data_IF_108820193335
#
_entry.id   IF_108820193335
#
_cell.length_a   1.000
_cell.length_b   1.000
_cell.length_c   1.000
_cell.angle_alpha   90.00
_cell.angle_beta   90.00
_cell.angle_gamma   90.00
#
_symmetry.space_group_name_H-M   'P 1'
#
loop_
_entity.id
_entity.type
_entity.pdbx_description
1 polymer ?
#
# COMPACT_ATOMS: atom_id res chain seq x y z
N UNK A 1 -10.78 -11.43 22.55
CA UNK A 1 -10.60 -10.27 21.42
C UNK A 1 -10.09 -10.17 20.64
N UNK A 2 -10.20 -9.47 19.66
CA UNK A 2 -9.99 -9.18 18.06
C UNK A 2 -8.03 -9.07 18.02
N UNK A 3 -7.26 -9.25 18.76
CA UNK A 3 -5.97 -9.43 18.79
C UNK A 3 -5.10 -10.69 19.29
N UNK A 4 -6.00 -11.85 19.73
CA UNK A 4 -5.88 -13.22 19.72
C UNK A 4 -4.95 -13.43 18.60
N UNK A 5 -4.98 -13.03 17.66
CA UNK A 5 -4.56 -13.22 16.27
C UNK A 5 -2.73 -12.73 15.91
N UNK A 6 -2.25 -12.55 17.02
CA UNK A 6 -1.09 -11.85 17.05
C UNK A 6 0.03 -12.99 18.19
N UNK A 7 0.76 -13.90 17.33
CA UNK A 7 1.43 -14.51 18.72
C UNK A 7 3.33 -14.28 18.25
N UNK A 8 3.80 -14.77 18.73
CA UNK A 8 5.55 -14.25 18.60
C UNK A 8 6.14 -15.64 19.48
N UNK A 9 7.22 -15.81 18.68
CA UNK A 9 8.29 -16.83 19.48
C UNK A 9 9.19 -15.96 19.74
N UNK A 10 9.68 -15.82 21.21
CA UNK A 10 10.52 -14.83 21.95
C UNK A 10 11.62 -14.66 21.56
N UNK A 11 12.79 -14.16 21.92
CA UNK A 11 13.79 -13.63 22.03
C UNK A 11 14.33 -12.52 21.98
N UNK A 12 15.22 -11.66 23.04
CA UNK A 12 15.58 -11.39 23.37
C UNK A 12 15.26 -9.76 23.87
N UNK A 13 15.86 -9.57 24.94
CA UNK A 13 15.64 -8.63 25.72
C UNK A 13 16.12 -6.80 25.80
N UNK A 14 15.68 -5.65 25.23
CA UNK A 14 16.62 -4.40 25.20
C UNK A 14 15.23 -3.46 25.05
N UNK A 15 15.23 -3.00 26.42
CA UNK A 15 14.30 -1.06 26.21
C UNK A 15 13.23 -1.84 26.87
N UNK A 16 12.83 -1.01 28.30
CA UNK A 16 11.36 -1.83 28.94
C UNK A 16 11.01 -0.09 28.80
N UNK A 17 10.68 -0.08 27.52
CA UNK A 17 9.24 1.48 27.40
C UNK A 17 8.01 0.40 27.50
N UNK A 18 6.71 0.64 28.57
CA UNK A 18 5.35 0.01 28.09
C UNK A 18 5.35 -0.18 26.81
N UNK A 19 5.17 -1.91 27.27
CA UNK A 19 5.13 -2.52 25.69
C UNK A 19 3.78 -2.58 25.97
N UNK A 20 2.71 -2.49 24.73
CA UNK A 20 1.67 -2.76 24.43
C UNK A 20 0.90 -3.62 24.61
N UNK A 21 -0.11 -3.84 25.18
CA UNK A 21 -0.49 -5.79 25.42
C UNK A 21 -0.55 -6.74 24.69
N UNK A 22 -1.10 -5.75 22.98
CA UNK A 22 -1.21 -7.13 21.93
C UNK A 22 0.78 -7.35 21.64
N UNK A 23 1.90 -6.54 22.54
CA UNK A 23 2.90 -6.79 21.66
C UNK A 23 3.88 -7.83 22.98
N UNK A 24 2.95 -8.31 23.85
CA UNK A 24 4.08 -8.88 24.70
C UNK A 24 4.79 -10.19 23.75
N UNK A 25 4.08 -10.42 23.09
CA UNK A 25 4.72 -11.49 21.95
C UNK A 25 5.48 -11.22 21.13
N UNK A 26 5.71 -9.81 20.71
CA UNK A 26 6.10 -9.26 19.44
C UNK A 26 7.54 -8.90 19.91
N UNK A 27 8.33 -9.64 18.82
CA UNK A 27 10.31 -9.30 18.65
C UNK A 27 9.59 -7.33 18.09
N UNK A 28 10.04 -6.84 19.10
CA UNK A 28 10.63 -5.40 18.98
C UNK A 28 11.83 -5.23 18.22
N UNK A 29 12.00 -4.33 17.03
CA UNK A 29 13.02 -4.25 16.54
C UNK A 29 13.17 -2.52 16.33
N UNK A 30 14.38 -1.97 16.57
CA UNK A 30 15.07 -0.62 16.03
C UNK A 30 15.98 -0.55 15.07
N UNK A 31 16.51 0.70 14.34
CA UNK A 31 17.28 0.12 12.67
C UNK A 31 18.16 1.73 13.35
N UNK A 32 19.34 1.86 13.44
CA UNK A 32 19.92 3.12 13.33
C UNK A 32 20.29 3.82 12.09
N UNK A 33 19.76 2.98 10.91
CA UNK A 33 19.31 3.65 9.72
C UNK A 33 19.25 5.31 9.53
N UNK A 34 19.15 6.08 8.94
CA UNK A 34 18.83 7.50 9.12
C UNK A 34 17.28 7.60 8.52
N UNK A 35 17.16 6.39 7.59
CA UNK A 35 15.33 6.24 7.08
C UNK A 35 14.44 5.80 8.37
N UNK A 36 15.06 4.48 9.31
CA UNK A 36 14.38 4.16 10.72
C UNK A 36 14.81 4.68 11.55
N UNK A 37 15.60 6.13 11.86
CA UNK A 37 15.93 6.44 12.98
C UNK A 37 14.27 6.82 13.79
N UNK A 38 14.13 6.92 14.93
CA UNK A 38 13.26 6.76 15.58
C UNK A 38 11.73 6.02 15.56
N UNK A 39 12.08 5.30 14.62
CA UNK A 39 11.51 3.65 14.19
C UNK A 39 11.06 2.72 15.42
N UNK A 40 9.92 2.19 15.55
CA UNK A 40 10.10 1.03 16.58
C UNK A 40 9.28 0.27 15.08
N UNK A 41 9.60 -1.11 15.21
CA UNK A 41 8.70 -2.42 14.40
C UNK A 41 8.51 -3.47 15.61
N UNK A 42 7.43 -4.03 15.30
CA UNK A 42 7.14 -5.24 16.46
C UNK A 42 6.93 -6.00 15.22
N UNK A 43 7.53 -6.85 14.96
CA UNK A 43 7.21 -8.29 14.62
C UNK A 43 6.38 -9.31 14.94
N UNK A 44 5.76 -9.61 14.67
CA UNK A 44 4.67 -10.74 14.66
C UNK A 44 4.38 -11.58 13.37
N UNK A 45 3.83 -12.96 13.89
CA UNK A 45 3.42 -13.88 13.88
C UNK A 45 1.70 -13.77 13.59
N UNK A 46 1.28 -13.31 12.11
CA UNK A 46 -0.38 -13.13 12.36
C UNK A 46 -1.22 -14.94 12.37
N UNK A 47 -2.07 -14.61 12.57
CA UNK A 47 -3.02 -16.08 12.32
C UNK A 47 -3.46 -15.80 11.07
N UNK A 48 -4.15 -14.14 10.50
CA UNK A 48 -4.49 -14.69 9.06
C UNK A 48 -3.95 -13.41 8.12
N UNK A 49 -3.94 -13.20 6.87
CA UNK A 49 -3.41 -11.79 6.36
C UNK A 49 -4.59 -11.46 5.29
N UNK A 50 -5.35 -12.78 4.88
CA UNK A 50 -6.51 -12.20 4.06
C UNK A 50 -8.07 -11.47 4.68
N UNK A 51 -8.38 -10.71 4.73
CA UNK A 51 -9.29 -9.86 5.18
C UNK A 51 -10.19 -9.41 4.83
N UNK A 52 -11.50 -9.95 4.82
CA UNK A 52 -13.07 -9.88 4.36
C UNK A 52 -13.78 -8.44 4.63
N UNK A 53 -13.80 -7.85 3.50
CA UNK A 53 -14.25 -5.97 3.46
C UNK A 53 -15.96 -6.28 3.74
N UNK A 54 -16.75 -5.93 4.43
CA UNK A 54 -17.98 -5.79 4.88
C UNK A 54 -19.00 -5.50 3.65
N UNK A 55 -20.27 -6.23 3.03
CA UNK A 55 -20.91 -6.07 1.90
C UNK A 55 -21.06 -4.66 2.59
N UNK A 56 -21.65 -4.04 3.79
CA UNK A 56 -22.24 -2.79 3.54
C UNK A 56 -21.22 -1.79 3.45
N UNK A 57 -19.80 -2.22 2.84
CA UNK A 57 -18.97 -1.20 2.57
C UNK A 57 -19.52 -0.53 0.75
N UNK A 58 -19.07 0.32 0.79
CA UNK A 58 -19.31 0.76 -1.11
C UNK A 58 -17.94 0.96 -2.01
N UNK A 59 -17.11 -0.60 -1.40
CA UNK A 59 -15.45 -0.87 -2.09
C UNK A 59 -15.70 -2.03 -3.27
N UNK A 60 -15.54 -1.40 -4.42
CA UNK A 60 -15.51 -2.16 -5.62
C UNK A 60 -15.51 -3.56 -4.92
N UNK A 61 -14.02 -4.20 -3.91
CA UNK A 61 -13.46 -5.11 -3.36
C UNK A 61 -14.15 -5.97 -2.39
N UNK A 62 -13.87 -6.83 -2.01
CA UNK A 62 -14.01 -8.16 -0.97
C UNK A 62 -12.90 -8.54 -0.39
N UNK A 63 -12.11 -8.55 -1.37
CA UNK A 63 -11.37 -8.88 0.22
C UNK A 63 -9.89 -8.38 -0.29
N UNK A 64 -8.58 -7.94 1.13
CA UNK A 64 -7.98 -7.15 1.17
C UNK A 64 -6.76 -7.77 1.99
N UNK A 65 -5.32 -7.66 1.58
CA UNK A 65 -4.08 -7.69 2.25
C UNK A 65 -3.76 -6.86 3.00
N UNK A 66 -3.00 -6.89 4.03
CA UNK A 66 -2.44 -5.27 4.88
C UNK A 66 -1.29 -6.16 5.14
N UNK A 67 0.31 -6.18 5.02
CA UNK A 67 1.23 -6.83 5.68
C UNK A 67 1.64 -5.87 6.93
N UNK A 68 1.10 -4.94 6.55
CA UNK A 68 1.86 -3.72 8.20
C UNK A 68 0.47 -3.02 8.28
N UNK A 69 0.77 -2.29 9.49
CA UNK A 69 -0.20 -1.59 10.27
C UNK A 69 0.60 -0.16 11.23
N UNK A 70 0.09 0.69 10.65
CA UNK A 70 0.88 1.83 10.85
C UNK A 70 1.98 2.15 9.72
N UNK A 71 2.08 3.23 8.99
CA UNK A 71 2.75 3.72 7.80
C UNK A 71 3.91 4.70 7.45
N UNK A 72 4.70 4.82 7.65
CA UNK A 72 6.03 5.59 7.36
C UNK A 72 5.76 6.85 6.54
N UNK A 73 4.86 6.69 5.87
CA UNK A 73 4.31 7.66 4.82
C UNK A 73 3.43 9.38 5.60
N UNK A 74 3.83 9.03 6.56
CA UNK A 74 3.49 9.94 7.55
C UNK A 74 1.92 10.80 6.99
N UNK A 75 0.97 10.40 6.45
CA UNK A 75 -0.05 11.47 5.31
C UNK A 75 -1.04 11.81 6.32
N UNK A 76 -0.74 13.40 6.52
CA UNK A 76 -1.75 14.13 7.76
C UNK A 76 -3.03 13.67 7.75
N UNK A 77 -3.97 13.68 6.45
CA UNK A 77 -5.00 13.04 6.34
C UNK A 77 -5.30 11.64 5.71
N UNK A 78 -4.43 11.08 6.52
CA UNK A 78 -4.70 9.37 6.44
C UNK A 78 -5.83 8.93 7.39
N UNK A 79 -7.01 8.40 6.83
CA UNK A 79 -7.70 7.68 7.83
C UNK A 79 -7.79 6.56 8.19
N UNK A 80 -7.19 5.64 7.88
CA UNK A 80 -6.41 4.72 8.61
C UNK A 80 -5.48 5.21 10.05
N UNK A 81 -5.29 6.09 10.98
CA UNK A 81 -4.75 6.54 11.67
C UNK A 81 -5.33 5.78 12.64
N UNK A 82 -6.73 6.12 12.41
CA UNK A 82 -7.90 5.64 13.64
C UNK A 82 -7.61 3.88 14.12
N UNK A 83 -6.65 3.06 13.07
CA UNK A 83 -6.59 1.81 13.07
C UNK A 83 -5.78 1.78 14.43
N UNK A 84 -5.15 2.32 14.94
CA UNK A 84 -4.02 2.38 16.13
C UNK A 84 -4.22 2.61 17.10
N UNK A 85 -5.61 3.14 17.54
CA UNK A 85 -6.24 3.15 18.68
C UNK A 85 -6.79 1.95 19.31
N UNK A 86 -7.15 0.92 18.22
CA UNK A 86 -7.31 -0.86 18.82
C UNK A 86 -6.19 -1.40 19.10
N UNK A 87 -4.80 -0.38 18.77
CA UNK A 87 -3.46 -1.15 19.54
C UNK A 87 -3.36 -0.56 21.10
N UNK A 88 -4.28 0.13 21.07
CA UNK A 88 -3.75 0.81 22.65
C UNK A 88 -2.71 2.12 22.38
N UNK A 89 -2.62 2.52 21.11
CA UNK A 89 -1.68 3.03 20.57
C UNK A 89 -2.09 4.99 19.77
N UNK A 90 -1.52 5.60 19.96
CA UNK A 90 -1.57 6.91 19.81
C UNK A 90 -1.77 7.06 17.78
N UNK A 91 -3.01 8.02 17.62
CA UNK A 91 -3.40 7.57 15.87
C UNK A 91 -2.58 8.62 15.08
N UNK A 92 -1.83 9.60 16.15
CA UNK A 92 -0.91 10.58 15.78
C UNK A 92 0.52 10.09 15.04
N UNK A 93 0.95 10.30 16.20
CA UNK A 93 2.78 9.93 16.27
C UNK A 93 2.95 8.59 16.44
N UNK A 94 2.16 7.88 17.06
CA UNK A 94 2.50 6.27 16.70
C UNK A 94 1.94 5.57 15.94
N UNK A 95 1.45 6.02 14.63
CA UNK A 95 0.74 5.79 13.69
C UNK A 95 2.23 5.27 12.58
N UNK A 96 2.55 6.97 12.57
CA UNK A 96 3.91 7.17 11.58
C UNK A 96 5.60 6.66 12.19
N UNK A 97 5.28 6.23 13.47
CA UNK A 97 6.94 5.37 13.98
C UNK A 97 6.62 4.07 14.56
N UNK A 98 5.46 3.58 14.73
CA UNK A 98 5.22 2.15 15.64
C UNK A 98 4.48 1.18 14.74
N UNK A 99 5.15 0.54 13.69
CA UNK A 99 4.74 -0.17 12.75
C UNK A 99 4.90 -1.82 13.25
N UNK A 100 3.59 -1.74 12.92
CA UNK A 100 3.73 -3.32 13.30
C UNK A 100 3.38 -4.75 11.83
N UNK A 101 4.60 -5.59 11.86
CA UNK A 101 5.04 -6.41 10.75
C UNK A 101 4.49 -8.07 10.66
N UNK A 102 3.68 -8.31 9.79
CA UNK A 102 3.55 -9.47 9.97
C UNK A 102 4.37 -10.40 9.34
N UNK A 103 5.15 -10.99 9.73
CA UNK A 103 6.42 -11.84 9.11
C UNK A 103 5.84 -12.63 8.34
N UNK A 104 5.19 -13.56 8.56
CA UNK A 104 4.57 -14.41 7.94
C UNK A 104 3.54 -14.49 7.16
N UNK A 105 3.41 -13.27 6.56
CA UNK A 105 2.54 -12.51 5.46
C UNK A 105 1.90 -13.55 4.19
N UNK A 106 3.22 -13.72 3.77
CA UNK A 106 3.70 -14.66 2.46
C UNK A 106 2.96 -16.15 2.58
N UNK A 107 3.56 -17.02 3.95
CA UNK A 107 3.37 -17.75 4.04
C UNK A 107 1.97 -18.47 4.22
N UNK A 108 1.26 -17.48 5.02
CA UNK A 108 -0.25 -17.53 5.67
C UNK A 108 -0.91 -16.99 4.27
N UNK A 109 -0.59 -16.61 3.35
CA UNK A 109 -1.45 -16.73 2.04
C UNK A 109 -1.39 -17.67 1.10
N UNK A 110 -0.11 -18.35 1.24
CA UNK A 110 -0.03 -19.58 -0.07
C UNK A 110 -0.92 -20.61 0.94
N UNK A 111 -1.45 -20.70 2.33
CA UNK A 111 -2.07 -21.11 3.08
C UNK A 111 -3.46 -21.18 2.39
N UNK A 112 -3.53 -19.77 2.34
CA UNK A 112 -5.24 -19.64 2.18
C UNK A 112 -5.42 -19.75 0.84
N UNK A 113 -4.84 -19.30 -0.18
CA UNK A 113 -4.83 -19.68 -1.35
C UNK A 113 -4.91 -21.16 -1.84
N UNK A 114 -4.19 -21.80 -1.21
CA UNK A 114 -4.66 -23.52 -1.33
C UNK A 114 -5.55 -24.25 -0.66
N UNK A 115 -6.37 -23.32 0.43
CA UNK A 115 -7.48 -24.16 0.66
C UNK A 115 -8.79 -24.21 0.02
N UNK A 116 -9.35 -25.35 -0.20
CA UNK A 116 -10.67 -25.75 -1.11
C UNK A 116 -11.72 -24.78 -0.67
N UNK A 117 -11.45 -23.87 0.03
CA UNK A 117 -13.08 -23.15 0.20
C UNK A 117 -12.36 -21.51 -0.20
N UNK A 118 -11.44 -21.39 -1.14
CA UNK A 118 -11.18 -20.16 -1.68
C UNK A 118 -11.49 -20.55 -3.21
N UNK A 119 -12.06 -19.36 -3.14
CA UNK A 119 -13.16 -19.09 -4.67
C UNK A 119 -11.96 -18.52 -6.10
N UNK A 120 -10.71 -17.90 -5.90
CA UNK A 120 -10.02 -17.42 -6.56
C UNK A 120 -10.27 -16.01 -7.01
N UNK A 121 -11.13 -14.97 -5.79
CA UNK A 121 -11.82 -13.80 -5.78
C UNK A 121 -10.19 -12.82 -5.71
N UNK A 122 -10.51 -11.60 -6.56
CA UNK A 122 -10.01 -10.25 -6.52
C UNK A 122 -9.51 -10.10 -4.90
N UNK A 123 -8.18 -9.84 -4.51
CA UNK A 123 -7.32 -9.15 -3.86
C UNK A 123 -6.93 -7.54 -3.84
N UNK A 124 -7.31 -7.00 -3.02
CA UNK A 124 -7.00 -6.07 -3.30
C UNK A 124 -5.79 -5.38 -2.11
N UNK A 125 -4.69 -4.42 -2.46
CA UNK A 125 -3.76 -4.09 -1.67
C UNK A 125 -2.75 -2.87 -1.63
N UNK A 126 -2.64 -2.08 -0.40
CA UNK A 126 -2.48 -0.40 -0.17
C UNK A 126 -3.73 0.03 -0.20
N UNK A 127 -4.86 -0.53 1.10
CA UNK A 127 -6.60 0.21 0.78
C UNK A 127 -6.54 0.65 2.46
N UNK A 128 -5.61 0.29 3.16
CA UNK A 128 -5.37 0.53 4.87
C UNK A 128 -4.59 1.15 4.49
N UNK A 129 -3.14 0.46 5.09
CA UNK A 129 -1.70 1.18 4.48
C UNK A 129 -1.21 1.18 3.46
N UNK A 130 -0.33 1.41 3.27
CA UNK A 130 0.73 1.53 1.88
C UNK A 130 1.82 0.28 2.26
N UNK A 131 1.48 -0.14 1.16
CA UNK A 131 2.33 -2.18 1.32
C UNK A 131 3.96 -1.69 0.66
N UNK A 132 3.91 -0.48 0.33
CA UNK A 132 5.30 -0.61 -0.16
C UNK A 132 5.81 0.60 0.37
N UNK A 133 4.97 1.64 1.74
CA UNK A 133 6.14 2.23 2.43
C UNK A 133 7.33 1.84 3.29
N UNK A 134 8.33 2.46 3.55
CA UNK A 134 10.30 2.42 3.38
C UNK A 134 10.00 1.27 4.35
N UNK A 135 9.13 0.78 4.97
CA UNK A 135 9.65 -0.70 5.98
C UNK A 135 9.78 -1.77 4.84
N UNK A 136 9.14 -1.85 3.90
CA UNK A 136 9.34 -3.12 2.38
C UNK A 136 10.38 -3.04 2.04
N UNK A 137 11.38 -1.73 2.27
CA UNK A 137 12.63 -1.83 1.78
C UNK A 137 13.06 -2.95 2.41
N UNK A 138 13.10 -3.04 3.87
CA UNK A 138 13.89 -4.20 4.86
C UNK A 138 13.54 -5.60 4.67
N UNK A 139 11.61 -5.72 4.61
CA UNK A 139 11.25 -6.66 4.89
C UNK A 139 10.62 -7.55 3.65
N UNK A 140 10.88 -6.73 2.70
CA UNK A 140 10.30 -7.35 1.41
C UNK A 140 9.20 -8.40 1.60
N UNK A 141 8.28 -7.96 2.07
CA UNK A 141 6.81 -9.21 1.96
C UNK A 141 6.26 -8.96 1.46
N UNK A 142 6.68 -7.79 0.37
CA UNK A 142 5.57 -8.02 -1.16
C UNK A 142 5.93 -9.00 -2.06
N UNK A 143 7.34 -9.22 -2.43
CA UNK A 143 7.94 -10.11 -3.00
C UNK A 143 6.93 -11.20 -3.27
N UNK A 144 7.23 -12.05 -1.67
CA UNK A 144 6.78 -13.20 -1.47
C UNK A 144 4.72 -13.44 -1.44
N UNK A 145 3.94 -12.10 -1.65
CA UNK A 145 2.75 -11.94 -1.13
C UNK A 145 2.55 -11.98 -2.93
N UNK A 146 3.28 -11.27 -3.71
CA UNK A 146 3.05 -11.44 -5.24
C UNK A 146 3.48 -12.85 -5.73
N UNK A 147 4.24 -13.38 -5.37
CA UNK A 147 5.23 -14.65 -5.92
C UNK A 147 3.35 -15.58 -5.42
N UNK A 148 2.84 -15.38 -4.23
CA UNK A 148 1.97 -16.68 -3.64
C UNK A 148 0.82 -16.29 -4.96
N UNK A 149 0.78 -14.85 -4.82
CA UNK A 149 -0.54 -14.60 -6.05
C UNK A 149 -0.26 -15.48 -7.38
N UNK A 150 0.63 -14.95 -7.70
CA UNK A 150 1.29 -15.21 -9.21
C UNK A 150 1.13 -17.16 -9.25
N UNK A 151 1.81 -18.00 -8.20
CA UNK A 151 2.02 -19.25 -8.22
C UNK A 151 0.14 -20.34 -7.92
N UNK A 152 -0.46 -19.04 -7.83
CA UNK A 152 -2.59 -19.24 -7.80
C UNK A 152 -3.02 -18.87 -8.72
N UNK A 153 -2.37 -18.23 -9.40
CA UNK A 153 -2.95 -17.01 -10.65
C UNK A 153 -4.20 -16.43 -10.35
N UNK A 154 -4.03 -16.25 -8.64
CA UNK A 154 -4.92 -15.32 -8.04
C UNK A 154 -5.11 -13.94 -8.58
N UNK A 155 -6.58 -13.35 -8.77
CA UNK A 155 -6.34 -11.21 -9.28
C UNK A 155 -6.49 -10.71 -8.08
N UNK A 156 -5.19 -9.71 -8.24
CA UNK A 156 -4.93 -9.05 -7.49
C UNK A 156 -5.10 -7.24 -7.81
N UNK A 157 -4.83 -6.34 -7.15
CA UNK A 157 -4.71 -4.88 -7.28
C UNK A 157 -3.50 -4.42 -6.15
N UNK A 158 -2.64 -3.27 -6.44
CA UNK A 158 -1.96 -3.03 -5.80
C UNK A 158 -2.23 -1.14 -5.91
N UNK A 159 -2.31 -0.79 -4.68
CA UNK A 159 -2.37 1.08 -4.36
C UNK A 159 -1.47 1.22 -3.70
N UNK A 160 -0.74 1.93 -4.31
CA UNK A 160 0.48 2.68 -3.49
C UNK A 160 1.26 3.91 -3.60
N UNK A 161 1.68 4.93 -2.96
CA UNK A 161 2.63 5.87 -3.44
C UNK A 161 3.95 5.48 -3.04
N UNK A 162 4.30 4.24 -2.93
CA UNK A 162 5.40 4.28 -3.08
C UNK A 162 6.50 3.71 -4.05
N UNK A 163 7.70 4.35 -4.83
CA UNK A 163 8.65 3.95 -5.72
C UNK A 163 9.01 2.24 -5.73
N UNK A 164 9.20 1.57 -4.39
CA UNK A 164 9.77 0.00 -4.23
C UNK A 164 8.89 -0.87 -5.21
N UNK A 165 7.81 -0.14 -5.61
CA UNK A 165 6.85 -1.23 -6.16
C UNK A 165 7.66 -1.51 -7.60
N UNK A 166 8.77 -1.00 -8.13
CA UNK A 166 9.75 -0.92 -9.23
C UNK A 166 10.56 -2.17 -8.86
N UNK A 167 11.09 -2.38 -7.71
CA UNK A 167 11.84 -3.46 -7.21
C UNK A 167 11.08 -4.85 -7.68
N UNK A 168 9.87 -5.06 -7.82
CA UNK A 168 9.21 -6.06 -7.57
C UNK A 168 9.00 -6.51 -9.12
N UNK A 169 9.07 -5.59 -10.02
CA UNK A 169 8.47 -5.64 -11.70
C UNK A 169 8.71 -7.08 -12.56
N UNK A 170 10.00 -7.54 -12.27
CA UNK A 170 9.86 -9.12 -12.37
C UNK A 170 8.77 -9.78 -12.04
N UNK A 171 8.27 -10.34 -10.83
CA UNK A 171 7.23 -10.77 -10.44
C UNK A 171 5.89 -10.38 -10.60
N UNK A 172 5.81 -8.72 -10.92
CA UNK A 172 4.69 -8.61 -11.30
C UNK A 172 4.62 -8.60 -12.90
N UNK A 173 5.23 -8.68 -13.42
CA UNK A 173 5.74 -9.37 -15.06
C UNK A 173 5.09 -10.55 -15.23
N UNK A 174 5.71 -11.52 -14.50
CA UNK A 174 5.40 -13.20 -14.18
C UNK A 174 3.78 -12.88 -13.89
N UNK A 175 3.08 -12.70 -13.05
CA UNK A 175 2.07 -12.50 -12.46
C UNK A 175 1.09 -12.15 -13.47
N UNK A 176 1.87 -10.84 -14.28
CA UNK A 176 0.46 -10.65 -15.37
C UNK A 176 -0.04 -11.46 -16.59
N UNK A 177 0.99 -12.38 -16.69
CA UNK A 177 1.10 -13.32 -17.58
C UNK A 177 0.25 -14.66 -17.30
N UNK A 178 -0.08 -14.63 -16.15
CA UNK A 178 -0.83 -16.08 -15.48
C UNK A 178 -2.40 -15.43 -14.80
N UNK A 179 -2.58 -13.84 -14.67
CA UNK A 179 -3.31 -13.31 -13.88
C UNK A 179 -3.72 -11.91 -14.45
N UNK A 180 -4.85 -11.31 -13.88
CA UNK A 180 -4.95 -9.71 -13.96
C UNK A 180 -4.66 -9.50 -12.72
N UNK A 181 -3.75 -8.55 -12.95
CA UNK A 181 -3.32 -7.47 -11.85
C UNK A 181 -3.24 -6.22 -12.48
N UNK A 182 -3.92 -5.10 -11.37
CA UNK A 182 -4.01 -4.13 -11.50
C UNK A 182 -3.15 -3.17 -10.94
N UNK A 183 -2.57 -2.26 -11.41
CA UNK A 183 -1.77 -1.52 -10.57
C UNK A 183 -2.19 0.46 -10.61
N UNK A 184 -2.20 1.25 -9.20
CA UNK A 184 -2.21 2.23 -9.68
C UNK A 184 -1.23 2.71 -7.96
N UNK A 185 -0.68 4.18 -8.95
CA UNK A 185 0.25 4.76 -7.81
C UNK A 185 -0.70 6.44 -7.44
N UNK A 186 -1.18 6.71 -6.29
CA UNK A 186 -1.75 7.80 -6.01
C UNK A 186 -0.35 8.84 -5.70
N UNK A 187 -0.85 10.17 -6.61
CA UNK A 187 -0.58 11.40 -6.91
C UNK A 187 -1.36 12.28 -6.58
N UNK A 188 -1.86 12.56 -5.13
CA UNK A 188 -2.81 14.00 -5.37
C UNK A 188 -2.75 15.26 -6.19
N UNK A 189 -1.13 15.85 -6.12
CA UNK A 189 -1.25 16.82 -5.96
C UNK A 189 0.60 17.09 -6.78
N UNK A 190 0.78 18.02 -7.35
CA UNK A 190 2.17 17.66 -8.12
C UNK A 190 2.83 18.96 -7.16
N UNK A 191 2.72 20.06 -6.35
CA UNK A 191 2.90 21.13 -5.67
C UNK A 191 3.78 20.43 -4.49
N UNK A 192 5.40 20.68 -4.69
CA UNK A 192 6.52 20.67 -4.05
C UNK A 192 6.03 20.61 -2.25
N UNK A 193 5.92 22.19 -2.30
CA UNK A 193 5.45 22.64 -0.66
C UNK A 193 4.50 21.59 -0.49
N UNK A 194 3.19 21.81 -1.12
CA UNK A 194 2.29 20.94 -0.31
C UNK A 194 2.57 19.68 0.23
N UNK A 195 3.08 18.77 -0.70
CA UNK A 195 3.77 17.82 -0.94
C UNK A 195 4.70 17.63 0.67
N UNK A 196 5.49 17.88 0.72
CA UNK A 196 6.12 18.17 1.72
C UNK A 196 5.65 18.23 3.27
N UNK A 197 4.68 18.97 3.48
CA UNK A 197 3.95 19.45 4.36
C UNK A 197 2.83 18.54 4.50
N UNK A 198 2.13 17.56 3.71
CA UNK A 198 0.83 16.87 3.80
C UNK A 198 1.48 15.31 3.68
N UNK A 199 2.81 14.96 2.82
CA UNK A 199 2.81 13.58 2.42
C UNK A 199 4.10 13.41 2.70
N UNK A 200 4.49 14.13 4.74
CA UNK A 200 6.05 14.39 4.42
C UNK A 200 6.96 13.21 4.44
N UNK A 201 6.63 11.61 4.15
CA UNK A 201 7.12 10.21 4.20
C UNK A 201 6.90 9.33 2.99
N UNK A 202 6.49 10.52 1.94
CA UNK A 202 6.61 9.40 0.78
C UNK A 202 7.65 10.12 -0.39
N UNK A 203 7.51 9.39 -1.45
CA UNK A 203 8.42 10.06 -2.50
C UNK A 203 7.92 10.82 -3.07
N UNK A 204 8.56 12.14 -3.39
CA UNK A 204 7.87 13.06 -4.66
C UNK A 204 6.50 12.29 -5.51
N UNK A 205 6.07 13.47 -5.88
CA UNK A 205 4.64 13.18 -6.55
C UNK A 205 5.51 12.93 -8.17
N UNK A 206 6.62 13.56 -8.60
CA UNK A 206 7.00 13.12 -9.50
C UNK A 206 7.42 12.14 -9.87
N UNK A 207 8.13 11.49 -9.03
CA UNK A 207 8.88 10.34 -8.96
C UNK A 207 7.63 9.21 -8.83
N UNK A 208 6.74 9.34 -7.98
CA UNK A 208 5.38 8.54 -8.19
C UNK A 208 5.04 7.91 -9.68
N UNK A 209 4.60 9.42 -10.27
CA UNK A 209 4.46 9.38 -12.07
C UNK A 209 5.08 8.79 -12.39
N UNK A 210 6.31 8.65 -12.56
CA UNK A 210 7.59 8.03 -13.58
C UNK A 210 7.38 6.72 -12.86
N UNK A 211 7.41 6.49 -11.68
CA UNK A 211 7.35 4.78 -11.76
C UNK A 211 5.54 4.50 -12.15
N UNK A 212 4.43 4.75 -12.20
CA UNK A 212 3.60 4.70 -12.97
C UNK A 212 3.88 4.44 -14.16
N UNK A 213 4.76 5.38 -15.06
CA UNK A 213 5.19 5.18 -16.68
C UNK A 213 6.10 3.98 -16.68
N UNK A 214 7.12 3.89 -15.75
CA UNK A 214 8.02 2.64 -15.58
C UNK A 214 6.96 1.20 -15.50
N UNK A 215 6.01 1.41 -15.29
CA UNK A 215 5.62 0.31 -15.18
C UNK A 215 4.25 -0.36 -16.67
N UNK A 216 4.11 0.95 -17.03
CA UNK A 216 3.70 0.84 -18.31
C UNK A 216 4.43 0.60 -19.55
N UNK A 217 5.73 1.33 -19.03
CA UNK A 217 6.68 0.84 -20.26
C UNK A 217 7.34 -0.21 -20.37
N UNK A 218 7.03 -1.04 -19.39
CA UNK A 218 7.32 -2.38 -19.27
C UNK A 218 6.41 -3.32 -19.18
N UNK A 219 4.96 -2.64 -20.29
CA UNK A 219 3.88 -3.86 -20.19
C UNK A 219 2.91 -4.50 -19.29
N UNK A 220 3.32 -3.36 -18.20
CA UNK A 220 2.02 -3.53 -16.79
C UNK A 220 1.28 -2.46 -17.40
N UNK A 221 0.08 -2.41 -17.08
CA UNK A 221 -1.25 -1.62 -16.73
C UNK A 221 -1.46 -0.49 -15.30
N UNK A 222 -0.71 0.28 -15.22
CA UNK A 222 -0.36 1.23 -13.67
C UNK A 222 -1.42 2.76 -14.38
N UNK A 223 -2.67 3.03 -13.26
CA UNK A 223 -3.03 4.24 -13.46
C UNK A 223 -2.33 5.26 -12.53
N UNK A 224 -3.02 5.77 -12.77
CA UNK A 224 -2.20 7.39 -11.38
C UNK A 224 -4.01 7.87 -11.10
N UNK A 225 -3.89 7.35 -9.01
CA UNK A 225 -4.73 7.78 -8.67
C UNK A 225 -4.60 9.13 -8.29
N UNK A 226 -5.56 10.19 -8.78
CA UNK A 226 -5.49 11.55 -8.50
C UNK A 226 -6.52 11.81 -6.81
N UNK A 227 -5.99 11.66 -5.81
CA UNK A 227 -6.67 11.30 -4.42
C UNK A 227 -5.77 11.08 -3.09
N UNK A 228 -6.26 12.45 -2.21
CA UNK A 228 -7.89 13.29 -2.03
C UNK A 228 -7.22 14.58 -2.88
N UNK A 229 -8.39 14.91 -3.59
CA UNK A 229 -8.26 16.37 -3.76
C UNK A 229 -8.08 17.07 -2.36
N UNK A 230 -7.75 17.87 -1.76
CA UNK A 230 -8.02 18.69 -0.04
C UNK A 230 -8.41 19.70 -1.05
N UNK A 231 -9.50 20.23 -0.10
CA UNK A 231 -10.28 21.19 -0.42
C UNK A 231 -9.35 22.86 0.18
N UNK A 232 -9.56 23.88 -0.81
CA UNK A 232 -8.49 24.75 -0.47
C UNK A 232 -6.73 24.98 -0.40
N UNK A 233 -6.53 23.43 -0.78
CA UNK A 233 -5.13 23.61 -0.87
C UNK A 233 -4.83 22.86 -1.80
N UNK A 234 -5.18 22.15 -2.63
CA UNK A 234 -5.49 20.72 -3.60
C UNK A 234 -6.07 20.83 -4.89
N UNK A 235 -7.51 22.00 -4.80
CA UNK A 235 -8.59 21.67 -5.54
C UNK A 235 -8.78 23.21 -5.99
N UNK A 236 -7.98 24.19 -6.71
CA UNK A 236 -8.01 25.12 -7.52
C UNK A 236 -7.63 24.49 -8.94
N UNK A 237 -8.08 25.02 -9.92
CA UNK A 237 -8.25 24.73 -11.56
C UNK A 237 -6.89 24.89 -12.06
N UNK A 238 -6.29 25.74 -11.30
CA UNK A 238 -4.77 25.81 -12.05
C UNK A 238 -3.76 24.58 -11.06
N UNK A 239 -4.71 23.94 -10.21
CA UNK A 239 -3.25 23.30 -9.58
C UNK A 239 -3.98 21.48 -10.19
N UNK A 240 -5.14 21.57 -10.38
CA UNK A 240 -5.49 20.47 -10.92
C UNK A 240 -5.31 19.99 -12.23
N UNK A 241 -5.23 21.12 -13.26
CA UNK A 241 -5.04 21.15 -14.66
C UNK A 241 -3.59 20.67 -14.55
N UNK A 242 -2.45 21.47 -13.58
CA UNK A 242 -0.99 20.63 -13.58
C UNK A 242 -0.56 19.44 -13.19
N UNK A 243 -1.63 19.30 -11.97
CA UNK A 243 -1.73 17.61 -11.83
C UNK A 243 -2.07 16.76 -13.18
N UNK A 244 -3.21 17.04 -13.84
CA UNK A 244 -3.77 16.12 -15.04
C UNK A 244 -2.50 16.65 -15.89
N UNK A 245 -1.90 17.63 -16.48
CA UNK A 245 -1.05 17.49 -17.45
C UNK A 245 0.02 16.56 -16.90
N UNK A 246 0.56 16.89 -16.19
CA UNK A 246 1.87 15.91 -15.60
C UNK A 246 1.47 14.59 -15.61
N UNK A 247 0.05 13.55 -15.69
CA UNK A 247 -0.12 12.62 -15.44
C UNK A 247 0.09 12.18 -16.77
N UNK A 248 -0.81 12.87 -17.50
CA UNK A 248 -1.33 12.68 -18.94
C UNK A 248 -0.05 12.66 -19.79
N UNK A 249 0.96 13.76 -19.69
CA UNK A 249 2.41 13.53 -20.13
C UNK A 249 2.83 12.52 -20.24
N UNK A 250 2.98 11.66 -18.82
CA UNK A 250 3.24 10.28 -18.64
C UNK A 250 2.45 9.36 -19.67
N UNK A 251 1.52 9.79 -19.32
CA UNK A 251 0.61 8.57 -20.13
C UNK A 251 0.58 8.28 -21.28
N UNK A 252 1.39 10.18 -22.37
CA UNK A 252 1.22 9.67 -23.67
C UNK A 252 2.55 8.71 -24.10
N UNK A 253 3.18 8.52 -23.04
CA UNK A 253 4.76 7.92 -23.27
C UNK A 253 4.09 6.53 -23.42
N UNK A 254 3.41 6.03 -22.71
CA UNK A 254 2.60 4.97 -22.72
C UNK A 254 1.75 4.73 -24.31
N UNK A 255 1.38 5.23 -24.39
CA UNK A 255 0.51 5.28 -26.05
C UNK A 255 1.61 5.09 -26.80
N UNK A 256 2.67 5.65 -26.67
CA UNK A 256 3.68 5.59 -27.98
C UNK A 256 4.47 4.38 -27.80
N UNK A 257 4.81 3.60 -26.78
CA UNK A 257 5.43 2.55 -26.65
C UNK A 257 4.27 1.27 -26.41
N UNK A 258 3.40 1.53 -26.42
CA UNK A 258 2.07 0.08 -26.25
C UNK A 258 0.82 0.36 -26.84
N UNK A 259 0.93 0.86 -28.06
CA UNK A 259 -0.58 1.31 -28.59
C UNK A 259 -1.65 0.05 -28.35
N UNK A 260 -3.20 0.63 -27.99
CA UNK A 260 -3.78 -0.43 -27.15
C UNK A 260 -4.22 -0.52 -25.80
N UNK A 261 -3.16 0.06 -24.71
CA UNK A 261 -3.25 -0.53 -23.36
C UNK A 261 -3.91 0.72 -22.80
N UNK A 262 -4.15 1.55 -23.25
CA UNK A 262 -4.91 2.47 -22.47
C UNK A 262 -6.52 2.16 -22.46
N UNK A 263 -6.99 1.15 -22.00
CA UNK A 263 -8.21 0.86 -21.20
C UNK A 263 -8.60 1.24 -19.44
N UNK A 264 -8.98 1.94 -19.21
CA UNK A 264 -9.23 2.44 -17.71
C UNK A 264 -9.62 1.06 -16.93
N UNK A 265 -8.39 0.64 -15.85
CA UNK A 265 -8.80 -0.20 -15.01
C UNK A 265 -10.20 0.17 -13.97
N UNK A 266 -10.85 -0.98 -14.48
CA UNK A 266 -12.38 -0.78 -13.48
C UNK A 266 -12.53 -0.94 -11.80
N UNK A 267 -11.42 -1.38 -10.99
CA UNK A 267 -11.16 -1.48 -9.73
C UNK A 267 -11.44 -0.46 -8.98
N UNK A 268 -11.62 1.04 -9.30
CA UNK A 268 -11.61 2.15 -8.47
C UNK A 268 -12.57 2.83 -9.03
N UNK A 269 -14.15 2.82 -8.75
CA UNK A 269 -14.90 3.93 -9.11
C UNK A 269 -14.78 4.25 -8.05
N UNK A 270 -15.54 6.02 -8.09
CA UNK A 270 -15.46 6.59 -7.25
C UNK A 270 -16.49 6.72 -6.07
N UNK A 271 -16.59 6.00 -5.19
CA UNK A 271 -17.91 6.62 -4.06
C UNK A 271 -17.31 6.57 -2.94
N UNK A 272 -17.37 7.87 -2.44
CA UNK A 272 -16.84 8.93 -1.26
C UNK A 272 -16.83 10.25 -1.63
N UNK A 273 -17.04 10.99 -0.18
CA UNK A 273 -17.36 12.45 -0.82
C UNK A 273 -15.59 13.17 -0.71
N UNK A 274 -14.54 12.30 -1.07
CA UNK A 274 -13.37 12.09 -1.50
C UNK A 274 -13.21 12.20 -3.20
N UNK A 275 -13.50 13.46 -3.93
CA UNK A 275 -12.98 13.14 -5.39
C UNK A 275 -11.69 12.34 -5.62
N UNK A 276 -12.00 11.34 -6.01
CA UNK A 276 -10.50 10.44 -6.71
C UNK A 276 -10.82 10.14 -8.40
N UNK A 277 -9.91 11.23 -8.72
CA UNK A 277 -9.99 11.15 -10.50
C UNK A 277 -8.74 9.76 -10.76
N UNK A 278 -9.17 8.95 -11.43
CA UNK A 278 -8.27 7.77 -12.10
C UNK A 278 -7.99 8.00 -13.24
N UNK A 279 -7.10 8.43 -13.84
CA UNK A 279 -6.38 8.83 -15.04
C UNK A 279 -5.79 7.58 -15.40
N UNK A 280 -6.28 6.44 -16.65
CA UNK A 280 -5.69 6.01 -17.09
C UNK A 280 -4.57 6.48 -18.52
#
# INVERSE_FOLDING_TARGET
MRWDNLRLDSADDGDQGQVPMFARDAVVRTFDTPGFRGMTFYEVHAKSIVSHVPESSRMSFRWTINPYRGCQHSCVYCFARQSHTYLDMDAGRDFDSRVVVKVNAPELLRKKLASPGWAGEHIAMGTNVDCYQRAEGRYQLMRGIIAALRDAANPFSILTKGTLILRDLDLLLEAAEVTDVGLNVSAAFVDTSLWRAIEPGTPAPERRIEACATLNDNGLRCGVLMGPVVPYLSDSPAQLDAAVRQIAAAGERIERACPGLARPTPYFSASSRTWAVILA
#
